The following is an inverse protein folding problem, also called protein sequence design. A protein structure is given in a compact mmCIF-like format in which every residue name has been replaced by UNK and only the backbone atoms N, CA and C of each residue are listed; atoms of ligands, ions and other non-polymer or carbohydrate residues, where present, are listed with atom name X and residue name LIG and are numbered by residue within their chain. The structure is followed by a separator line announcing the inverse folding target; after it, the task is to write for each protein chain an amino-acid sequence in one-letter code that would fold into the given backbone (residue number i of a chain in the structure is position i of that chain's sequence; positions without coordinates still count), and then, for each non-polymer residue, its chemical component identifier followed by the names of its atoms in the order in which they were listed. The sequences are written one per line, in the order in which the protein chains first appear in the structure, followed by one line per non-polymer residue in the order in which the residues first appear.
data_IF_974485162507
#
_entry.id   IF_974485162507
#
_cell.length_a   1.000
_cell.length_b   1.000
_cell.length_c   1.000
_cell.angle_alpha   90.00
_cell.angle_beta   90.00
_cell.angle_gamma   90.00
#
_symmetry.space_group_name_H-M   'P 1'
#
loop_
_entity.id
_entity.type
_entity.pdbx_description
1 polymer ?
#
# COMPACT_ATOMS: atom_id res chain seq x y z
N UNK A 1 -17.68 -7.67 2.69
CA UNK A 1 -17.46 -6.08 2.71
C UNK A 1 -15.94 -6.49 3.00
N UNK A 2 -14.86 -5.95 1.92
CA UNK A 2 -13.70 -5.52 2.51
C UNK A 2 -13.31 -4.65 2.47
N UNK A 3 -12.95 -4.53 3.64
CA UNK A 3 -12.40 -2.49 4.13
C UNK A 3 -10.53 -2.91 4.44
N UNK A 4 -10.02 -1.70 4.03
CA UNK A 4 -8.67 -1.39 3.78
C UNK A 4 -8.55 0.04 4.49
N UNK A 5 -7.38 -0.08 5.79
CA UNK A 5 -7.14 1.59 5.94
C UNK A 5 -5.93 1.53 5.75
N UNK A 6 -5.81 2.64 4.70
CA UNK A 6 -4.55 2.97 4.43
C UNK A 6 -3.23 4.00 5.52
N UNK A 7 -2.22 3.37 5.31
CA UNK A 7 -1.48 4.51 5.93
C UNK A 7 -0.17 4.53 6.06
N UNK A 8 0.22 6.10 5.97
CA UNK A 8 1.12 7.02 5.15
C UNK A 8 2.19 7.24 6.22
N UNK A 9 3.31 7.19 6.31
CA UNK A 9 4.45 6.90 7.20
C UNK A 9 5.73 7.81 6.60
N UNK A 10 6.38 9.11 7.03
CA UNK A 10 6.89 10.18 7.16
C UNK A 10 6.69 10.59 5.48
N UNK A 11 7.71 11.23 5.15
CA UNK A 11 7.58 12.33 3.93
C UNK A 11 7.23 11.52 2.76
N UNK A 12 8.40 10.62 2.32
CA UNK A 12 8.05 9.45 1.33
C UNK A 12 6.60 8.86 1.21
N UNK A 13 6.25 8.09 2.49
CA UNK A 13 5.15 7.20 2.45
C UNK A 13 4.03 8.26 2.20
N UNK A 14 3.73 9.70 2.82
CA UNK A 14 2.84 10.54 3.02
C UNK A 14 2.67 11.15 1.07
N UNK A 15 4.32 11.34 0.38
CA UNK A 15 4.06 11.66 -1.19
C UNK A 15 3.67 10.33 -1.71
N UNK A 16 4.03 8.70 -2.02
CA UNK A 16 3.36 8.13 -2.50
C UNK A 16 1.95 8.41 -2.25
N UNK A 17 1.42 7.90 -1.27
CA UNK A 17 0.35 7.74 -0.58
C UNK A 17 -0.73 9.01 -1.19
N UNK A 18 -0.40 10.56 -1.77
CA UNK A 18 -0.79 11.58 -2.18
C UNK A 18 -1.18 11.24 -3.16
N UNK A 19 -0.41 10.37 -3.92
CA UNK A 19 -0.41 10.49 -5.47
C UNK A 19 -1.28 8.79 -5.61
N UNK A 20 -1.30 7.87 -4.60
CA UNK A 20 -2.03 6.72 -4.70
C UNK A 20 -3.82 7.41 -4.65
N UNK A 21 -3.81 8.38 -3.79
CA UNK A 21 -5.27 9.08 -3.48
C UNK A 21 -5.36 10.09 -4.89
N UNK A 22 -4.45 10.45 -5.57
CA UNK A 22 -5.71 10.99 -6.57
C UNK A 22 -5.93 10.13 -7.77
N UNK A 23 -4.89 9.26 -7.94
CA UNK A 23 -5.04 8.00 -8.48
C UNK A 23 -6.62 7.29 -8.60
N UNK A 24 -6.80 6.71 -7.32
CA UNK A 24 -8.17 6.45 -6.63
C UNK A 24 -9.55 7.22 -7.16
N UNK A 25 -9.17 8.70 -6.20
CA UNK A 25 -10.35 9.68 -6.80
C UNK A 25 -10.38 9.71 -8.46
N UNK A 26 -9.32 9.69 -9.24
CA UNK A 26 -10.01 9.35 -10.45
C UNK A 26 -10.44 8.80 -10.94
N UNK A 27 -10.18 7.39 -10.69
CA UNK A 27 -10.68 5.91 -10.93
C UNK A 27 -12.09 6.29 -10.67
N UNK A 28 -13.02 6.27 -9.31
CA UNK A 28 -14.12 6.78 -8.84
C UNK A 28 -14.62 7.64 -9.23
N UNK A 29 -14.01 8.25 -10.09
CA UNK A 29 -14.84 9.70 -10.21
C UNK A 29 -15.17 10.61 -8.93
N UNK A 30 -14.47 10.64 -7.89
CA UNK A 30 -14.30 11.34 -6.80
C UNK A 30 -13.59 12.78 -6.72
N UNK A 31 -14.35 13.99 -6.91
CA UNK A 31 -13.50 15.17 -6.89
C UNK A 31 -12.68 15.75 -5.52
N UNK A 32 -11.95 16.81 -5.19
CA UNK A 32 -11.03 17.27 -4.55
C UNK A 32 -12.11 16.92 -3.09
N UNK A 33 -13.25 17.29 -3.50
CA UNK A 33 -14.24 17.43 -2.13
C UNK A 33 -14.83 16.63 -1.84
N UNK A 34 -14.48 14.76 -2.33
CA UNK A 34 -15.03 14.18 -1.94
C UNK A 34 -16.42 13.99 -2.59
N UNK A 35 -17.18 14.34 -3.26
CA UNK A 35 -18.45 14.20 -4.48
C UNK A 35 -17.97 13.61 -5.34
N UNK A 36 -18.72 12.56 -5.73
CA UNK A 36 -19.02 11.92 -6.91
C UNK A 36 -19.64 12.93 -7.79
N UNK A 37 -18.82 12.83 -8.94
CA UNK A 37 -18.82 14.22 -10.06
C UNK A 37 -19.05 12.39 -11.58
N UNK A 38 -19.52 11.69 -11.44
CA UNK A 38 -20.11 10.65 -12.40
C UNK A 38 -21.44 11.01 -13.14
N UNK A 39 -21.75 10.60 -14.05
CA UNK A 39 -22.85 10.05 -14.57
C UNK A 39 -23.72 9.01 -14.14
N UNK A 40 -24.88 8.97 -13.86
CA UNK A 40 -25.89 8.15 -12.78
C UNK A 40 -25.86 6.41 -13.72
N UNK A 41 -25.15 6.83 -14.55
CA UNK A 41 -25.06 5.40 -15.81
C UNK A 41 -23.79 4.32 -15.21
N UNK A 42 -22.97 4.81 -14.77
CA UNK A 42 -21.71 4.10 -14.65
C UNK A 42 -21.78 3.48 -12.62
N UNK A 43 -22.68 2.67 -12.50
CA UNK A 43 -22.68 1.79 -11.25
C UNK A 43 -21.32 1.39 -11.04
N UNK A 44 -20.19 1.25 -11.74
CA UNK A 44 -19.16 0.30 -11.60
C UNK A 44 -18.49 0.93 -11.35
N UNK A 45 -18.27 2.57 -11.39
CA UNK A 45 -17.22 3.25 -10.29
C UNK A 45 -17.48 3.43 -8.93
N UNK A 46 -18.93 3.02 -7.74
CA UNK A 46 -19.61 2.97 -6.98
C UNK A 46 -19.62 1.88 -6.35
N UNK A 47 -19.38 0.68 -7.17
CA UNK A 47 -19.75 -0.56 -6.97
C UNK A 47 -18.92 -1.03 -5.65
N UNK A 48 -17.19 -0.77 -5.81
CA UNK A 48 -16.65 -1.02 -5.00
C UNK A 48 -15.55 0.20 -4.34
N UNK A 49 -16.66 1.54 -4.08
CA UNK A 49 -16.03 2.37 -3.03
C UNK A 49 -15.59 2.67 -1.87
N UNK A 50 -16.25 1.48 -1.41
CA UNK A 50 -16.06 1.53 0.38
C UNK A 50 -15.01 0.52 0.46
N UNK A 51 -14.11 0.08 -0.19
CA UNK A 51 -13.07 -0.47 -0.01
C UNK A 51 -12.25 0.54 0.72
N UNK A 52 -11.89 1.58 0.02
CA UNK A 52 -11.06 2.66 0.41
C UNK A 52 -11.99 3.63 1.12
N UNK A 53 -13.21 4.32 0.67
CA UNK A 53 -13.60 5.10 1.10
C UNK A 53 -15.16 5.17 2.51
N UNK A 54 -15.32 5.70 2.92
CA UNK A 54 -16.35 5.98 4.06
C UNK A 54 -17.15 7.22 3.38
N UNK A 55 -18.41 6.87 3.54
CA UNK A 55 -19.44 7.32 2.78
C UNK A 55 -19.74 8.30 4.47
N UNK A 56 -19.80 9.80 4.01
CA UNK A 56 -19.78 10.51 5.32
C UNK A 56 -21.49 11.08 4.97
N UNK A 57 -21.74 12.08 5.87
CA UNK A 57 -23.39 12.45 5.25
C UNK A 57 -23.40 13.50 4.69
N UNK A 58 -24.07 13.43 3.71
CA UNK A 58 -24.61 14.54 2.58
C UNK A 58 -23.35 13.77 1.12
N UNK A 59 -23.35 12.72 1.06
CA UNK A 59 -22.81 12.02 -0.14
C UNK A 59 -21.36 12.14 -0.03
N UNK A 60 -20.83 12.49 0.60
CA UNK A 60 -19.23 12.67 0.32
C UNK A 60 -18.58 11.50 0.99
N UNK A 61 -17.38 10.99 0.12
CA UNK A 61 -16.52 9.75 0.27
C UNK A 61 -15.32 10.33 1.05
N UNK A 62 -14.74 9.99 1.86
CA UNK A 62 -13.66 10.05 2.64
C UNK A 62 -12.99 9.40 3.18
N UNK A 63 -11.46 9.32 2.18
CA UNK A 63 -10.52 8.21 2.47
C UNK A 63 -10.60 7.64 3.57
N UNK A 64 -10.38 6.44 4.13
CA UNK A 64 -9.92 5.86 4.81
C UNK A 64 -8.36 5.28 4.99
N UNK A 65 -7.70 6.81 5.51
CA UNK A 65 -6.30 6.65 5.51
C UNK A 65 -5.91 7.48 7.26
N UNK A 66 -4.89 7.39 7.59
CA UNK A 66 -4.11 8.10 8.75
C UNK A 66 -2.84 8.16 7.78
N UNK A 67 -2.31 9.39 7.62
CA UNK A 67 -1.54 10.14 7.76
C UNK A 67 -0.42 10.84 8.48
N UNK A 68 1.32 10.43 8.76
CA UNK A 68 1.68 10.44 9.95
C UNK A 68 2.81 11.22 10.01
N UNK A 69 3.51 11.87 10.20
CA UNK A 69 4.97 12.05 10.20
C UNK A 69 4.81 12.50 11.46
N UNK A 70 6.45 13.02 12.03
CA UNK A 70 6.96 14.04 13.13
C UNK A 70 7.37 15.34 12.41
N UNK A 71 7.21 15.18 11.51
CA UNK A 71 7.74 16.28 10.78
C UNK A 71 6.29 17.57 10.20
N UNK A 72 6.13 18.45 11.04
CA UNK A 72 4.70 18.82 10.17
C UNK A 72 4.40 19.62 8.58
N UNK A 73 6.00 19.92 8.51
CA UNK A 73 6.06 20.37 6.92
C UNK A 73 5.25 19.47 5.98
N UNK A 74 5.15 18.21 6.31
CA UNK A 74 5.17 17.15 5.06
C UNK A 74 3.64 17.76 5.32
N UNK A 75 2.69 17.16 6.40
CA UNK A 75 1.23 17.54 6.42
C UNK A 75 0.91 18.85 6.20
N UNK A 76 1.63 19.95 5.52
CA UNK A 76 1.26 21.20 5.13
C UNK A 76 1.08 20.81 3.81
N UNK A 77 1.87 20.51 3.10
CA UNK A 77 2.34 20.17 2.16
C UNK A 77 0.98 19.75 1.52
N UNK A 78 0.69 18.38 1.95
CA UNK A 78 -0.48 17.64 1.82
C UNK A 78 -1.92 18.27 1.73
N UNK A 79 -2.28 19.08 2.64
CA UNK A 79 -3.59 19.85 3.05
C UNK A 79 -2.92 20.85 2.03
N UNK A 80 -2.00 21.32 1.38
CA UNK A 80 -1.65 22.00 -0.07
C UNK A 80 -2.03 21.98 -1.38
N UNK A 81 -2.05 20.87 -1.13
CA UNK A 81 -2.03 19.71 -2.26
C UNK A 81 -3.10 19.80 -3.03
N UNK A 82 -3.32 19.34 -4.92
CA UNK A 82 -5.00 19.04 -5.01
C UNK A 82 -6.22 18.19 -4.67
N UNK A 83 -5.71 17.49 -3.45
CA UNK A 83 -6.28 17.10 -2.81
C UNK A 83 -6.99 16.57 -1.40
N UNK A 84 -5.88 18.19 -0.83
CA UNK A 84 -5.61 17.93 0.60
C UNK A 84 -6.81 18.18 1.07
N UNK A 85 -7.97 18.10 0.52
CA UNK A 85 -9.36 18.71 1.33
C UNK A 85 -10.09 17.68 1.43
N UNK A 86 -9.91 16.49 0.91
CA UNK A 86 -10.77 14.96 0.78
C UNK A 86 -10.37 14.45 2.04
N UNK A 87 -9.47 14.52 2.80
CA UNK A 87 -8.93 13.94 4.16
C UNK A 87 -9.82 15.03 5.06
N UNK A 88 -9.70 14.23 5.92
CA UNK A 88 -10.58 14.68 7.20
C UNK A 88 -8.70 15.64 8.49
N UNK A 89 -9.59 16.45 9.41
CA UNK A 89 -8.11 16.93 10.32
C UNK A 89 -8.03 15.85 10.95
N UNK A 90 -9.21 14.89 11.15
CA UNK A 90 -8.43 13.76 11.96
C UNK A 90 -7.97 12.41 12.07
N UNK A 91 -7.30 12.60 10.32
CA UNK A 91 -6.43 11.87 9.73
C UNK A 91 -5.12 11.91 10.02
N UNK A 92 -4.57 13.28 9.83
CA UNK A 92 -3.58 14.03 10.19
C UNK A 92 -3.05 13.23 11.34
N UNK A 93 -2.05 12.98 11.69
CA UNK A 93 -1.57 12.66 12.86
C UNK A 93 -0.10 12.99 13.15
N UNK A 94 0.38 14.17 13.67
CA UNK A 94 1.71 14.87 13.89
C UNK A 94 1.91 15.36 15.85
N UNK A 95 2.51 13.78 16.10
CA UNK A 95 3.01 14.01 17.34
C UNK A 95 2.14 14.67 18.29
N UNK A 96 0.96 14.20 18.53
CA UNK A 96 0.10 14.21 19.80
C UNK A 96 -1.45 13.22 19.40
N UNK A 97 -1.26 12.03 20.11
CA UNK A 97 -2.60 11.30 20.29
C UNK A 97 -3.69 11.37 19.72
N UNK A 98 -4.37 9.73 19.57
CA UNK A 98 -5.24 9.16 19.71
C UNK A 98 -5.78 9.04 18.32
N UNK A 99 -5.86 7.73 18.25
CA UNK A 99 -6.23 6.62 17.12
C UNK A 99 -8.07 6.67 17.87
N UNK A 100 -9.06 6.30 17.05
CA UNK A 100 -9.94 5.77 17.18
C UNK A 100 -10.12 4.41 16.63
N UNK A 101 -11.16 3.62 17.02
CA UNK A 101 -11.41 1.92 17.10
C UNK A 101 -12.30 2.11 15.67
N UNK A 102 -11.49 1.76 13.99
CA UNK A 102 -12.20 1.00 12.94
C UNK A 102 -11.75 0.30 12.29
N UNK A 103 -12.67 -1.05 12.09
CA UNK A 103 -12.63 -2.08 11.83
C UNK A 103 -12.28 -2.49 10.50
N UNK A 104 -10.84 -2.28 10.05
CA UNK A 104 -10.30 -3.18 9.26
C UNK A 104 -9.87 -4.37 8.86
N UNK A 105 -10.02 -4.56 7.59
CA UNK A 105 -9.88 -6.29 7.59
C UNK A 105 -8.36 -6.18 6.52
N UNK A 106 -8.01 -5.67 5.92
CA UNK A 106 -6.42 -4.98 6.04
C UNK A 106 -5.85 -4.04 6.13
N UNK A 107 -4.21 -3.83 5.86
CA UNK A 107 -3.63 -2.57 6.29
C UNK A 107 -2.44 -2.31 5.00
N UNK A 108 -3.03 -0.90 4.66
CA UNK A 108 -1.89 -0.92 3.33
C UNK A 108 -0.61 0.31 3.84
N UNK A 109 0.37 0.30 4.27
CA UNK A 109 1.45 0.93 4.84
C UNK A 109 2.47 1.00 3.75
N UNK A 110 2.21 2.26 3.43
CA UNK A 110 3.43 3.54 2.49
C UNK A 110 4.66 3.40 3.29
N UNK A 111 5.56 3.46 2.99
CA UNK A 111 6.79 4.17 3.70
C UNK A 111 8.07 4.03 3.38
N UNK A 112 9.53 4.59 3.71
CA UNK A 112 10.79 4.45 3.17
C UNK A 112 11.56 3.46 4.37
N UNK A 113 12.53 2.46 3.98
CA UNK A 113 13.46 1.83 4.67
C UNK A 113 14.46 2.56 5.21
N UNK A 114 14.74 3.49 4.18
CA UNK A 114 16.32 4.44 4.53
C UNK A 114 16.02 6.03 5.34
N UNK A 115 14.58 5.94 5.22
CA UNK A 115 14.31 7.13 6.03
C UNK A 115 14.45 7.22 7.87
N UNK A 116 13.89 8.05 8.38
CA UNK A 116 13.83 8.25 10.38
C UNK A 116 12.66 7.57 10.45
N UNK A 117 11.30 8.61 10.31
CA UNK A 117 10.03 8.26 10.34
C UNK A 117 9.70 7.13 10.16
N UNK A 118 9.41 6.96 8.46
CA UNK A 118 8.86 5.90 7.68
C UNK A 118 9.44 4.12 8.06
N UNK A 119 11.08 4.56 8.35
CA UNK A 119 11.48 3.22 8.88
C UNK A 119 11.46 3.33 10.22
N UNK A 120 11.78 3.82 11.27
CA UNK A 120 11.87 3.39 12.62
C UNK A 120 10.79 3.76 13.35
N UNK A 121 9.33 4.66 13.22
CA UNK A 121 8.06 4.87 13.47
C UNK A 121 7.29 3.40 12.91
N UNK A 122 7.35 3.62 11.30
CA UNK A 122 6.46 3.42 10.73
C UNK A 122 6.71 1.69 10.90
N UNK A 123 7.61 1.32 10.93
CA UNK A 123 8.36 -0.56 10.97
C UNK A 123 7.57 -0.77 12.70
N UNK A 124 7.52 -0.03 13.95
CA UNK A 124 7.48 -0.31 15.11
C UNK A 124 5.95 -0.53 14.88
N UNK A 125 4.86 1.00 14.28
CA UNK A 125 3.63 0.92 13.99
C UNK A 125 2.78 -0.56 13.21
N UNK A 126 3.66 -1.04 12.17
CA UNK A 126 3.22 -2.36 11.67
C UNK A 126 4.14 -3.45 12.78
N UNK A 127 4.47 -3.78 13.50
CA UNK A 127 4.76 -4.44 14.70
C UNK A 127 3.60 -4.10 15.80
N UNK A 128 3.22 -2.97 16.33
CA UNK A 128 1.95 -3.28 16.77
C UNK A 128 0.66 -3.40 16.43
N UNK A 129 0.72 -3.09 15.11
CA UNK A 129 -0.46 -3.42 14.47
C UNK A 129 -1.07 -4.68 14.47
N UNK A 130 0.39 -6.04 13.99
CA UNK A 130 0.29 -7.25 14.84
C UNK A 130 0.37 -7.76 15.51
N UNK A 131 0.67 -7.28 16.11
CA UNK A 131 0.46 -7.54 17.42
C UNK A 131 -1.41 -7.24 17.88
N UNK A 132 -1.91 -6.62 17.79
CA UNK A 132 -3.51 -5.95 18.14
C UNK A 132 -4.30 -6.76 17.23
N UNK A 133 -3.87 -6.90 16.03
CA UNK A 133 -4.22 -7.40 14.97
C UNK A 133 -3.73 -8.36 13.81
N UNK A 134 -3.45 -9.71 14.45
CA UNK A 134 -3.04 -10.41 14.14
C UNK A 134 -3.11 -11.51 12.69
N UNK A 135 -4.36 -11.46 12.78
CA UNK A 135 -5.44 -12.16 11.89
C UNK A 135 -5.84 -11.02 10.75
N UNK A 136 -5.18 -9.80 10.67
CA UNK A 136 -5.53 -9.09 9.42
C UNK A 136 -4.18 -9.12 8.56
N UNK A 137 -4.56 -8.88 7.49
CA UNK A 137 -3.95 -9.16 6.50
C UNK A 137 -2.95 -7.61 6.31
N UNK A 138 -1.80 -7.74 6.38
CA UNK A 138 -0.60 -5.97 6.12
C UNK A 138 0.26 -6.14 5.11
N UNK A 139 -0.13 -5.62 4.59
CA UNK A 139 0.48 -4.70 2.78
C UNK A 139 1.59 -3.99 2.87
N UNK A 140 2.60 -3.59 3.03
CA UNK A 140 3.39 -2.10 2.77
C UNK A 140 3.96 -2.58 1.02
N UNK A 141 4.02 -1.28 1.11
CA UNK A 141 4.91 -0.79 -0.32
C UNK A 141 6.08 0.25 0.45
N UNK A 142 6.86 -0.42 0.54
CA UNK A 142 8.37 -0.08 1.02
C UNK A 142 9.72 0.19 0.06
N UNK A 143 10.28 1.54 0.12
CA UNK A 143 10.91 2.21 -0.81
C UNK A 143 12.36 1.99 -0.07
N UNK A 144 12.90 1.15 -0.98
CA UNK A 144 14.44 0.95 -0.14
C UNK A 144 15.23 1.88 -0.98
N UNK A 145 16.86 2.47 0.07
CA UNK A 145 17.68 2.92 -0.27
C UNK A 145 18.45 2.93 -1.41
N UNK A 146 18.67 3.72 -2.82
CA UNK A 146 19.72 3.87 -3.64
C UNK A 146 20.85 4.05 -3.26
N UNK A 147 22.26 3.98 -3.49
CA UNK A 147 23.39 4.26 -3.28
C UNK A 147 23.64 5.39 -4.45
N UNK A 148 22.50 5.26 -5.84
CA UNK A 148 22.92 6.03 -6.88
C UNK A 148 21.90 7.61 -6.38
N UNK A 149 20.61 7.42 -5.63
CA UNK A 149 19.45 8.64 -5.55
C UNK A 149 20.26 9.08 -4.20
N UNK A 150 20.93 8.60 -3.31
CA UNK A 150 20.99 9.22 -1.89
C UNK A 150 22.56 9.06 -1.25
N UNK A 151 22.86 9.98 -0.61
CA UNK A 151 24.33 10.15 -0.40
C UNK A 151 24.19 9.36 1.67
N UNK A 152 23.60 9.46 2.31
CA UNK A 152 23.02 9.71 3.41
C UNK A 152 23.59 8.47 4.52
N UNK A 153 24.54 8.25 4.74
CA UNK A 153 25.34 7.29 5.31
C UNK A 153 25.19 6.20 6.20
N UNK A 154 23.29 6.36 6.84
CA UNK A 154 22.48 5.74 7.94
C UNK A 154 21.86 5.08 7.23
N UNK A 155 21.17 5.37 5.71
CA UNK A 155 20.13 4.84 5.25
C UNK A 155 20.13 2.83 4.76
N UNK A 156 21.56 2.43 4.68
CA UNK A 156 21.89 1.03 4.93
C UNK A 156 21.65 0.38 6.42
N UNK A 157 21.74 1.23 7.51
CA UNK A 157 21.55 0.44 8.63
C UNK A 157 19.68 0.99 9.27
N UNK A 158 19.47 1.68 8.76
CA UNK A 158 17.93 1.82 8.79
C UNK A 158 17.27 1.13 8.20
N UNK A 159 17.45 0.43 6.79
CA UNK A 159 16.74 -0.26 5.93
C UNK A 159 16.77 -1.95 6.62
N UNK A 160 18.24 -2.58 6.97
CA UNK A 160 18.64 -3.50 7.61
C UNK A 160 17.46 -3.97 8.88
N UNK A 161 17.67 -2.48 9.77
CA UNK A 161 16.67 -2.93 10.73
C UNK A 161 15.39 -3.08 10.26
N UNK A 162 15.28 -2.57 9.56
CA UNK A 162 13.55 -2.32 9.00
C UNK A 162 12.94 -3.53 8.47
N UNK A 163 14.44 -4.45 7.16
CA UNK A 163 13.72 -5.74 6.61
C UNK A 163 13.42 -6.42 7.64
N UNK A 164 14.24 -6.63 9.38
CA UNK A 164 13.75 -7.40 9.81
C UNK A 164 13.01 -7.51 10.50
N UNK A 165 11.88 -5.92 10.67
CA UNK A 165 10.78 -6.15 11.23
C UNK A 165 9.63 -6.43 10.20
N UNK A 166 9.59 -6.35 8.87
CA UNK A 166 9.32 -6.55 8.09
C UNK A 166 9.07 -8.14 7.61
N UNK A 167 10.00 -8.64 7.40
CA UNK A 167 10.01 -10.46 7.60
C UNK A 167 9.19 -10.89 8.53
N UNK A 168 9.22 -10.15 9.82
CA UNK A 168 8.61 -10.82 10.93
C UNK A 168 6.70 -10.47 10.81
N UNK A 169 6.79 -9.35 10.61
CA UNK A 169 5.23 -8.95 10.49
C UNK A 169 4.61 -8.31 9.58
N UNK A 170 4.87 -8.68 8.25
CA UNK A 170 3.97 -7.96 7.10
C UNK A 170 3.75 -9.27 6.03
N UNK A 171 2.69 -9.26 5.61
CA UNK A 171 2.54 -10.75 5.28
C UNK A 171 2.38 -10.81 3.63
N UNK A 172 2.75 -9.20 3.08
CA UNK A 172 3.64 -9.04 1.85
C UNK A 172 4.05 -7.47 1.86
N UNK A 173 5.36 -7.75 0.94
CA UNK A 173 6.15 -6.07 0.61
C UNK A 173 6.31 -6.24 -0.94
N UNK A 174 5.64 -4.93 -1.27
CA UNK A 174 6.00 -4.88 -2.48
C UNK A 174 7.19 -3.52 -2.45
N UNK A 175 8.25 -3.91 -2.95
CA UNK A 175 9.50 -3.64 -3.09
C UNK A 175 9.52 -2.46 -4.04
N UNK A 176 10.29 -1.04 -3.85
CA UNK A 176 10.16 0.53 -4.78
C UNK A 176 11.30 0.67 -4.51
N UNK A 177 11.55 0.36 -5.65
CA UNK A 177 14.08 0.82 -5.99
C UNK A 177 13.68 1.61 -7.13
N UNK A 178 13.83 3.04 -6.24
CA UNK A 178 13.73 4.78 -7.84
C UNK A 178 14.47 4.24 -8.56
N UNK A 179 16.12 3.62 -8.59
CA UNK A 179 16.86 3.12 -9.64
C UNK A 179 16.45 2.78 -10.65
N UNK A 180 15.57 1.55 -10.61
CA UNK A 180 14.80 0.64 -10.93
C UNK A 180 13.71 1.13 -11.96
N UNK A 181 13.26 1.70 -11.19
CA UNK A 181 12.01 2.95 -11.61
C UNK A 181 12.57 3.67 -12.76
N UNK A 182 13.76 4.33 -12.38
CA UNK A 182 14.61 5.40 -13.59
C UNK A 182 14.79 4.35 -14.71
N UNK A 183 15.25 3.03 -14.50
CA UNK A 183 15.61 2.84 -15.56
C UNK A 183 14.62 2.24 -16.46
N UNK A 184 13.33 1.86 -15.55
CA UNK A 184 12.03 1.30 -17.22
C UNK A 184 12.35 2.48 -17.57
N UNK A 185 11.80 3.48 -17.09
CA UNK A 185 11.21 4.98 -17.63
C UNK A 185 12.59 5.31 -18.95
N UNK A 186 13.68 5.08 -18.76
CA UNK A 186 14.53 5.92 -19.54
C UNK A 186 14.92 4.51 -20.68
N UNK A 187 14.92 3.42 -20.42
CA UNK A 187 15.01 2.50 -21.28
C UNK A 187 13.92 1.85 -22.29
N UNK A 188 12.59 1.76 -21.33
CA UNK A 188 11.30 0.98 -21.91
C UNK A 188 10.68 2.15 -21.85
N UNK A 189 10.53 3.24 -21.82
CA UNK A 189 9.82 4.05 -21.87
C UNK A 189 10.09 5.10 -22.89
N UNK A 190 11.55 5.30 -22.96
CA UNK A 190 11.79 6.18 -23.55
C UNK A 190 11.91 7.80 -22.84
N UNK A 191 11.12 7.65 -21.85
CA UNK A 191 10.82 9.38 -21.12
C UNK A 191 11.96 9.96 -20.45
N UNK A 192 12.42 11.33 -21.18
CA UNK A 192 13.89 12.14 -20.58
C UNK A 192 13.51 12.46 -19.32
N UNK A 193 12.00 12.73 -18.71
CA UNK A 193 11.70 13.22 -17.70
C UNK A 193 10.73 12.89 -17.37
N UNK A 194 10.65 11.53 -16.51
CA UNK A 194 9.90 10.62 -16.10
C UNK A 194 9.07 11.44 -14.58
N UNK A 195 7.84 11.70 -15.06
CA UNK A 195 6.44 12.27 -14.43
C UNK A 195 5.31 11.97 -14.24
N UNK A 196 4.49 11.23 -13.04
CA UNK A 196 3.23 10.67 -12.87
C UNK A 196 2.16 10.96 -13.70
N UNK A 197 2.52 12.06 -14.45
CA UNK A 197 1.39 12.37 -15.47
C UNK A 197 2.04 12.32 -17.07
N UNK A 198 2.68 11.17 -17.13
CA UNK A 198 3.41 10.56 -18.01
C UNK A 198 3.08 9.57 -18.78
N UNK A 199 2.71 8.40 -17.93
CA UNK A 199 2.10 6.88 -17.79
C UNK A 199 1.08 7.20 -18.21
N UNK A 200 1.22 6.31 -19.40
CA UNK A 200 -0.54 5.90 -19.68
C UNK A 200 -1.12 4.46 -19.56
N UNK A 201 -2.46 5.02 -19.42
CA UNK A 201 -3.32 3.91 -18.99
C UNK A 201 -3.07 2.26 -19.46
N UNK A 202 -2.40 2.31 -20.41
CA UNK A 202 -1.85 1.18 -21.34
C UNK A 202 -0.92 0.42 -20.48
N UNK A 203 0.04 0.81 -20.13
CA UNK A 203 1.57 0.43 -18.99
C UNK A 203 0.78 -0.33 -17.65
N UNK A 204 -0.27 0.53 -17.24
CA UNK A 204 -0.60 0.29 -16.05
C UNK A 204 -1.18 -1.61 -15.99
N UNK A 205 -1.72 -1.32 -17.28
CA UNK A 205 -2.88 -2.91 -18.04
C UNK A 205 -2.29 -3.54 -18.30
N UNK A 206 -0.64 -3.66 -18.23
CA UNK A 206 0.33 -4.95 -19.33
C UNK A 206 0.48 -4.72 -17.24
N UNK A 207 1.49 -4.23 -17.19
CA UNK A 207 1.85 -4.40 -15.53
C UNK A 207 0.49 -5.71 -14.73
N UNK A 208 -0.65 -4.98 -14.50
CA UNK A 208 -1.66 -5.43 -13.97
C UNK A 208 -1.91 -7.40 -14.72
N UNK A 209 -1.70 -6.89 -16.02
CA UNK A 209 -1.97 -8.37 -16.60
C UNK A 209 -0.20 -9.27 -16.50
N UNK A 210 1.08 -9.01 -15.92
CA UNK A 210 1.82 -9.53 -15.55
C UNK A 210 1.68 -10.27 -14.36
N UNK A 211 1.26 -9.28 -13.53
CA UNK A 211 0.99 -9.89 -11.93
C UNK A 211 0.16 -10.46 -12.06
N UNK A 212 -1.29 -10.96 -12.59
CA UNK A 212 -2.01 -11.83 -12.76
C UNK A 212 -1.43 -12.75 -13.36
N UNK A 213 -0.98 -13.11 -14.13
CA UNK A 213 -0.15 -14.02 -14.58
C UNK A 213 0.84 -14.61 -13.88
N UNK A 214 1.93 -14.19 -12.93
CA UNK A 214 2.68 -14.49 -11.84
C UNK A 214 1.63 -14.97 -10.52
N UNK A 215 0.47 -14.31 -10.44
CA UNK A 215 -0.41 -15.09 -9.59
C UNK A 215 -1.01 -16.55 -9.38
N UNK A 216 -1.56 -16.53 -10.85
CA UNK A 216 -1.95 -17.64 -11.36
C UNK A 216 -0.49 -18.88 -11.55
N UNK A 217 0.53 -18.26 -11.61
CA UNK A 217 1.79 -19.22 -11.48
C UNK A 217 1.79 -19.86 -9.99
N UNK A 218 1.92 -18.85 -9.39
CA UNK A 218 1.85 -19.31 -8.26
C UNK A 218 0.97 -20.20 -7.39
N UNK A 219 -0.41 -20.16 -8.27
CA UNK A 219 -1.33 -20.97 -7.80
C UNK A 219 -1.19 -22.06 -7.91
N UNK A 220 -1.04 -21.78 -9.50
CA UNK A 220 -0.55 -23.75 -9.92
C UNK A 220 0.60 -24.34 -9.17
N UNK A 221 1.38 -23.34 -8.86
CA UNK A 221 2.41 -23.82 -7.97
C UNK A 221 1.80 -24.30 -6.45
N UNK A 222 1.32 -24.02 -5.60
CA UNK A 222 0.68 -24.25 -5.00
C UNK A 222 -0.50 -25.54 -4.70
N UNK A 223 -1.27 -25.11 -5.74
CA UNK A 223 -1.93 -26.19 -5.89
C UNK A 223 -1.27 -28.09 -6.46
N UNK A 224 -0.50 -27.98 -7.12
CA UNK A 224 0.59 -29.00 -7.38
C UNK A 224 1.34 -29.73 -5.90
N UNK A 225 1.18 -28.18 -5.08
CA UNK A 225 2.12 -28.92 -3.73
C UNK A 225 0.74 -29.72 -2.72
N UNK A 226 -0.44 -29.15 -2.95
CA UNK A 226 -1.25 -30.02 -2.11
C UNK A 226 -1.87 -31.02 -2.34
N UNK A 227 -1.48 -31.55 -3.87
CA UNK A 227 -2.27 -32.73 -4.49
C UNK A 227 -0.46 -33.56 -4.15
N UNK A 228 0.74 -33.21 -4.06
CA UNK A 228 1.51 -34.45 -3.50
C UNK A 228 1.11 -34.58 -2.16
N UNK A 229 1.50 -33.93 -1.05
CA UNK A 229 0.81 -33.92 0.09
C UNK A 229 -0.24 -34.98 0.68
N UNK A 230 -1.39 -34.48 -0.41
CA UNK A 230 -2.59 -35.25 -0.56
C UNK A 230 -2.44 -37.15 -0.70
N UNK A 231 -1.62 -37.24 -1.33
CA UNK A 231 -1.01 -38.75 -1.90
C UNK A 231 -0.05 -39.41 -0.91
N UNK A 232 0.25 -38.68 0.14
CA UNK A 232 1.04 -39.38 1.25
C UNK A 232 0.45 -39.68 2.41
N UNK A 233 -0.91 -39.11 2.46
CA UNK A 233 -2.19 -39.21 3.89
C UNK A 233 -2.58 -40.53 3.05
N UNK A 234 -3.11 -40.75 2.30
CA UNK A 234 -4.02 -42.31 1.90
C UNK A 234 -3.14 -43.82 1.86
N UNK A 235 -1.97 -43.70 2.49
CA UNK A 235 -1.11 -44.98 2.15
C UNK A 235 -0.66 -45.56 3.54
N UNK A 236 -1.35 -45.09 4.22
CA UNK A 236 -1.08 -45.96 5.80
C UNK A 236 -2.24 -46.33 6.54
N UNK A 237 -2.85 -47.55 5.97
CA UNK A 237 -4.01 -48.45 6.76
C UNK A 237 -4.12 -49.69 6.33
N UNK A 238 -2.67 -50.61 6.65
CA UNK A 238 -2.84 -51.88 6.12
C UNK A 238 -2.42 -52.33 7.59
N UNK A 239 -3.91 -53.26 7.96
CA UNK A 239 -4.58 -53.84 8.49
C UNK A 239 -3.83 -55.10 9.34
N UNK A 240 -3.26 -55.08 10.73
CA UNK A 240 -2.82 -56.24 11.29
C UNK A 240 -3.75 -56.97 11.93
N UNK A 241 -4.63 -57.80 11.17
CA UNK A 241 -5.20 -58.66 12.35
C UNK A 241 -4.76 -60.14 11.76
N UNK A 242 -4.07 -60.46 13.14
CA UNK A 242 -3.97 -62.44 13.19
C UNK A 242 -3.10 -62.31 14.80
#
# INVERSE_FOLDING_TARGET
MREILHIQGGQCGNQIGSKFWEVICDEHGVDPTGRYQGDNAADLQLERINVYYNEASGGRYVPRAVLMDLEPGTMDSIRSGPYGQIFRPDNFVFGQSGAGNNWAKGFQVCHSLGGGTGSGMGTLLISKIREEYPDRMMLTFSVFPSPKVSDTVVEPYNATLSVHQLVENADECMVLDNEALYDICFRTLKLSTPSWEGMDEMEFTEAESNMNDLVAEYQQYQDATADEEGEYEDGGEESYEA
#
